data_IF_377026129151
#
_entry.id   IF_377026129151
#
_cell.length_a   1.000
_cell.length_b   1.000
_cell.length_c   1.000
_cell.angle_alpha   90.00
_cell.angle_beta   90.00
_cell.angle_gamma   90.00
#
_symmetry.space_group_name_H-M   'P 1'
#
loop_
_entity.id
_entity.type
_entity.pdbx_description
1 polymer ?
#
# COMPACT_ATOMS: atom_id res chain seq x y z
N UNK A 1 38.73 -26.64 -5.52
CA UNK A 1 37.98 -25.68 -6.35
C UNK A 1 36.69 -26.63 -6.81
N UNK A 2 36.71 -27.59 -7.41
CA UNK A 2 36.13 -28.38 -8.16
C UNK A 2 34.71 -28.29 -7.28
N UNK A 3 35.04 -28.86 -5.86
CA UNK A 3 33.14 -28.79 -4.53
C UNK A 3 33.19 -27.11 -4.19
N UNK A 4 33.56 -26.13 -4.39
CA UNK A 4 32.92 -24.76 -4.52
C UNK A 4 32.47 -24.33 -5.41
N UNK A 5 32.73 -24.40 -6.62
CA UNK A 5 31.78 -24.57 -8.07
C UNK A 5 30.64 -25.46 -8.12
N UNK A 6 30.60 -26.30 -6.97
CA UNK A 6 29.35 -27.58 -7.09
C UNK A 6 28.57 -26.54 -6.02
N UNK A 7 29.03 -25.97 -4.83
CA UNK A 7 28.17 -25.32 -3.84
C UNK A 7 27.68 -24.40 -4.49
N UNK A 8 28.02 -23.42 -5.02
CA UNK A 8 27.88 -22.60 -5.89
C UNK A 8 26.23 -22.50 -6.93
N UNK A 9 26.58 -23.63 -7.87
CA UNK A 9 25.53 -23.88 -8.39
C UNK A 9 24.27 -24.65 -7.73
N UNK A 10 24.61 -25.43 -6.64
CA UNK A 10 23.74 -26.04 -5.61
C UNK A 10 22.51 -24.64 -5.07
N UNK A 11 23.47 -23.85 -4.51
CA UNK A 11 23.13 -22.82 -3.71
C UNK A 11 22.08 -21.65 -5.20
N UNK A 12 23.00 -21.33 -5.86
CA UNK A 12 21.63 -20.88 -7.00
C UNK A 12 20.54 -21.80 -7.65
N UNK A 13 20.78 -22.58 -8.00
CA UNK A 13 19.62 -23.53 -8.59
C UNK A 13 18.60 -23.65 -7.01
N UNK A 14 18.74 -23.67 -5.58
CA UNK A 14 17.83 -24.02 -4.53
C UNK A 14 17.37 -22.72 -4.78
N UNK A 15 17.89 -21.23 -4.75
CA UNK A 15 17.41 -19.86 -4.83
C UNK A 15 16.67 -19.90 -6.15
N UNK A 16 16.61 -20.32 -7.22
CA UNK A 16 15.70 -20.29 -8.04
C UNK A 16 14.71 -20.94 -8.13
N UNK A 17 14.48 -22.27 -7.23
CA UNK A 17 13.38 -23.19 -7.11
C UNK A 17 12.88 -22.36 -6.00
N UNK A 18 13.16 -21.47 -5.09
CA UNK A 18 12.46 -21.09 -3.72
C UNK A 18 11.77 -19.86 -4.79
N UNK A 19 12.23 -18.90 -5.64
CA UNK A 19 12.18 -17.81 -6.32
C UNK A 19 10.97 -18.67 -7.31
N UNK A 20 10.87 -19.41 -8.44
CA UNK A 20 9.46 -19.57 -8.92
C UNK A 20 8.46 -20.51 -8.22
N UNK A 21 8.88 -21.11 -6.92
CA UNK A 21 8.00 -21.73 -6.37
C UNK A 21 7.34 -20.32 -5.37
N UNK A 22 7.69 -19.06 -5.02
CA UNK A 22 6.93 -17.87 -4.59
C UNK A 22 6.51 -17.42 -5.49
N UNK A 23 6.93 -17.22 -6.98
CA UNK A 23 6.00 -16.89 -8.00
C UNK A 23 4.81 -17.20 -8.34
N UNK A 24 5.10 -18.44 -8.47
CA UNK A 24 3.65 -19.44 -8.53
C UNK A 24 3.10 -18.83 -7.62
N UNK A 25 3.09 -18.98 -6.31
CA UNK A 25 2.02 -18.80 -5.46
C UNK A 25 1.54 -17.68 -5.31
N UNK A 26 2.09 -16.93 -5.56
CA UNK A 26 1.47 -15.20 -5.81
C UNK A 26 0.62 -15.32 -7.12
N UNK A 27 0.86 -16.09 -8.48
CA UNK A 27 0.12 -15.98 -9.67
C UNK A 27 -0.63 -16.80 -9.05
N UNK A 28 -0.42 -18.46 -8.50
CA UNK A 28 -2.27 -18.46 -7.87
C UNK A 28 -3.17 -17.82 -7.00
N UNK A 29 -2.41 -17.01 -6.09
CA UNK A 29 -2.81 -16.46 -5.58
C UNK A 29 -3.83 -15.02 -6.36
N UNK A 30 -3.37 -14.04 -7.15
CA UNK A 30 -3.75 -13.24 -7.83
C UNK A 30 -4.94 -13.55 -8.50
N UNK A 31 -4.71 -15.14 -9.14
CA UNK A 31 -5.84 -15.59 -10.03
C UNK A 31 -7.35 -16.22 -9.13
N UNK A 32 -6.83 -15.99 -7.86
CA UNK A 32 -7.52 -16.16 -7.00
C UNK A 32 -8.59 -15.02 -6.77
N UNK A 33 -7.77 -13.88 -6.56
CA UNK A 33 -8.30 -12.47 -6.08
C UNK A 33 -9.51 -12.21 -7.22
N UNK A 34 -9.26 -12.69 -9.03
CA UNK A 34 -10.01 -12.44 -9.48
C UNK A 34 -11.31 -13.12 -9.73
N UNK A 35 -11.10 -14.23 -8.86
CA UNK A 35 -12.31 -14.92 -9.27
C UNK A 35 -13.63 -14.58 -7.56
N UNK A 36 -12.84 -13.80 -7.11
CA UNK A 36 -13.70 -13.29 -5.83
C UNK A 36 -14.41 -11.66 -6.17
N UNK A 37 -14.00 -10.81 -7.58
CA UNK A 37 -14.16 -9.29 -8.21
C UNK A 37 -15.78 -9.44 -7.36
N UNK A 38 -15.95 -8.70 -6.63
CA UNK A 38 -17.72 -7.71 -6.63
C UNK A 38 -17.45 -7.01 -8.17
N UNK A 39 -19.02 -7.50 -9.11
CA UNK A 39 -18.98 -7.59 -10.75
C UNK A 39 -20.56 -6.65 -10.74
N UNK A 40 -20.97 -6.30 -11.62
CA UNK A 40 -22.55 -6.14 -11.70
C UNK A 40 -23.29 -6.88 -11.48
N UNK A 41 -22.90 -8.27 -11.64
CA UNK A 41 -24.19 -9.23 -11.52
C UNK A 41 -24.17 -9.50 -9.64
N UNK A 42 -23.53 -8.99 -8.91
CA UNK A 42 -23.76 -9.17 -7.65
C UNK A 42 -24.63 -7.87 -7.13
N UNK A 43 -25.09 -6.93 -8.07
CA UNK A 43 -26.14 -5.85 -7.70
C UNK A 43 -27.56 -6.21 -8.44
N UNK A 44 -28.14 -5.76 -7.54
CA UNK A 44 -29.56 -5.64 -8.57
C UNK A 44 -30.04 -5.06 -9.46
N UNK A 45 -30.48 -5.57 -10.73
CA UNK A 45 -30.46 -4.83 -12.09
C UNK A 45 -30.67 -3.68 -12.27
N UNK A 46 -31.88 -2.84 -10.91
CA UNK A 46 -32.67 -1.78 -11.29
C UNK A 46 -31.04 -0.69 -10.65
N UNK A 47 -30.25 -1.38 -9.74
CA UNK A 47 -29.28 -0.73 -9.46
C UNK A 47 -27.99 -0.79 -10.92
N UNK A 48 -27.82 -1.44 -11.08
CA UNK A 48 -26.83 -1.68 -12.55
C UNK A 48 -26.98 -0.68 -13.41
N UNK A 49 -28.47 -0.88 -13.94
CA UNK A 49 -29.40 0.36 -14.96
C UNK A 49 -28.95 1.65 -14.52
N UNK A 50 -29.37 2.11 -13.44
CA UNK A 50 -29.24 3.25 -12.84
C UNK A 50 -27.71 3.62 -12.83
N UNK A 51 -27.06 2.63 -12.43
CA UNK A 51 -25.36 3.03 -12.40
C UNK A 51 -24.58 3.31 -13.84
N UNK A 52 -25.43 2.72 -14.95
CA UNK A 52 -24.65 2.62 -16.26
C UNK A 52 -25.45 4.17 -16.80
N UNK A 53 -26.46 4.65 -16.37
CA UNK A 53 -27.65 5.87 -16.88
C UNK A 53 -26.88 7.08 -16.10
N UNK A 54 -26.38 6.71 -14.39
CA UNK A 54 -25.76 7.87 -14.31
C UNK A 54 -24.22 8.66 -14.84
N UNK A 55 -23.35 7.36 -15.59
CA UNK A 55 -22.20 7.93 -16.52
C UNK A 55 -22.63 8.85 -17.58
N UNK A 56 -23.64 8.54 -18.07
CA UNK A 56 -24.24 9.46 -19.16
C UNK A 56 -24.79 10.51 -19.08
N UNK A 57 -26.03 10.55 -17.70
CA UNK A 57 -26.90 11.55 -17.72
C UNK A 57 -26.43 12.54 -15.73
N UNK A 58 -25.78 11.90 -15.73
CA UNK A 58 -25.03 12.40 -14.17
C UNK A 58 -26.03 12.36 -13.01
N UNK A 59 -27.45 11.91 -12.82
CA UNK A 59 -28.52 12.29 -11.52
C UNK A 59 -28.99 11.09 -11.71
N UNK A 60 -28.93 9.71 -12.19
CA UNK A 60 -29.33 8.85 -12.12
C UNK A 60 -29.64 7.65 -10.90
N UNK A 61 -28.81 8.22 -10.48
CA UNK A 61 -28.77 7.05 -8.68
C UNK A 61 -29.24 8.11 -7.70
N UNK A 62 -29.87 9.22 -8.08
CA UNK A 62 -30.55 10.10 -6.52
C UNK A 62 -32.09 9.45 -6.13
N UNK A 63 -32.44 8.80 -7.18
CA UNK A 63 -34.29 7.71 -6.80
C UNK A 63 -34.27 6.87 -6.66
N UNK A 64 -33.07 6.15 -6.43
CA UNK A 64 -33.25 5.14 -5.97
C UNK A 64 -33.75 4.69 -4.30
N UNK A 65 -34.32 3.83 -4.22
CA UNK A 65 -34.72 3.13 -2.97
C UNK A 65 -33.74 2.19 -2.19
N UNK A 66 -32.74 2.53 -1.87
CA UNK A 66 -31.74 1.83 -1.22
C UNK A 66 -31.83 1.15 -0.14
N UNK A 67 -32.83 1.28 0.98
CA UNK A 67 -33.19 0.51 2.00
C UNK A 67 -34.03 -0.16 1.24
N UNK A 68 -34.98 -0.64 0.35
CA UNK A 68 -35.73 -1.77 -0.17
C UNK A 68 -34.75 -2.79 -1.01
N UNK A 69 -34.09 -1.41 -1.96
CA UNK A 69 -32.42 -2.38 -2.44
C UNK A 69 -31.70 -3.36 -1.57
N UNK A 70 -31.34 -2.83 -0.70
CA UNK A 70 -30.01 -3.54 0.28
C UNK A 70 -31.08 -3.51 1.66
N UNK A 71 -31.64 -4.50 2.50
CA UNK A 71 -32.64 -3.93 3.22
C UNK A 71 -31.60 -4.96 4.46
N UNK A 72 -30.62 -5.93 4.04
CA UNK A 72 -30.14 -6.53 4.73
C UNK A 72 -28.61 -6.42 4.63
N UNK A 73 -28.09 -5.67 5.42
CA UNK A 73 -26.25 -5.39 5.35
C UNK A 73 -25.72 -5.96 6.57
N UNK A 74 -25.00 -7.44 5.83
CA UNK A 74 -23.59 -7.58 6.99
C UNK A 74 -22.74 -6.96 7.57
N UNK A 75 -22.38 -5.75 6.37
CA UNK A 75 -21.08 -4.84 7.08
C UNK A 75 -22.38 -3.31 7.67
N UNK A 76 -22.07 -3.47 8.80
CA UNK A 76 -22.34 -2.11 9.63
C UNK A 76 -22.21 -1.20 8.49
N UNK A 77 -23.20 0.08 8.67
CA UNK A 77 -23.65 1.50 8.33
C UNK A 77 -22.45 2.27 9.24
N UNK A 78 -21.24 2.28 9.23
CA UNK A 78 -20.21 3.02 9.98
C UNK A 78 -19.12 3.29 9.27
N UNK A 79 -19.04 4.27 9.05
CA UNK A 79 -17.47 4.77 8.29
C UNK A 79 -16.55 5.06 9.13
N UNK A 80 -14.96 4.15 9.56
CA UNK A 80 -14.19 4.94 10.19
C UNK A 80 -13.41 5.32 9.91
N UNK A 81 -12.70 6.77 10.08
CA UNK A 81 -11.39 7.49 9.52
C UNK A 81 -10.79 7.69 10.81
N UNK A 82 -9.38 7.89 10.40
CA UNK A 82 -8.57 7.73 11.71
C UNK A 82 -7.48 9.13 11.42
N UNK A 83 -7.48 10.12 12.41
CA UNK A 83 -7.04 11.57 12.14
C UNK A 83 -5.80 11.62 13.58
N UNK A 84 -4.46 11.08 12.99
CA UNK A 84 -3.79 11.66 14.16
C UNK A 84 -3.03 13.00 14.05
N UNK A 85 -3.10 13.94 14.54
CA UNK A 85 -2.39 15.35 14.84
C UNK A 85 -0.96 15.44 14.39
N UNK A 86 -0.41 14.78 15.00
CA UNK A 86 1.17 14.43 14.67
C UNK A 86 1.77 13.44 13.68
N UNK A 87 0.93 12.91 12.80
CA UNK A 87 1.28 11.66 11.71
C UNK A 87 3.01 12.20 11.90
N UNK A 88 3.62 13.10 11.50
CA UNK A 88 5.01 13.80 11.90
C UNK A 88 5.37 15.01 12.22
N UNK A 89 6.31 14.96 12.42
CA UNK A 89 6.94 16.29 13.06
C UNK A 89 7.99 16.05 12.21
N UNK A 90 8.18 17.69 11.57
CA UNK A 90 9.77 17.72 10.73
C UNK A 90 10.90 17.80 12.17
N UNK A 91 12.04 17.40 12.03
CA UNK A 91 13.20 17.55 12.45
C UNK A 91 13.37 18.87 13.33
N UNK A 92 12.50 19.62 13.47
CA UNK A 92 12.81 20.88 14.09
C UNK A 92 11.60 20.52 15.07
N UNK A 93 10.98 19.97 15.06
CA UNK A 93 9.67 20.14 16.16
C UNK A 93 8.33 20.59 15.60
N UNK A 94 7.93 21.13 14.22
CA UNK A 94 7.38 21.69 13.37
C UNK A 94 6.12 20.87 12.69
N UNK A 95 4.69 20.59 12.97
CA UNK A 95 3.92 19.82 12.66
C UNK A 95 4.41 19.79 10.71
N UNK A 96 3.99 18.65 10.21
CA UNK A 96 4.21 18.54 8.84
C UNK A 96 3.18 19.20 7.91
N UNK A 97 1.79 19.20 8.86
CA UNK A 97 0.47 19.64 8.35
C UNK A 97 0.02 20.52 8.85
N UNK A 98 -0.09 21.43 8.30
CA UNK A 98 -1.20 22.91 9.11
C UNK A 98 -2.46 22.37 9.26
N UNK A 99 -2.93 22.91 10.43
CA UNK A 99 -4.25 22.50 11.40
C UNK A 99 -5.01 22.85 10.31
N UNK A 100 -5.58 23.97 9.29
CA UNK A 100 -6.43 23.92 8.78
C UNK A 100 -6.41 23.08 7.13
N UNK A 101 -5.38 22.10 6.79
CA UNK A 101 -6.06 20.97 6.44
C UNK A 101 -7.16 19.87 6.29
N UNK A 102 -7.88 19.98 7.11
CA UNK A 102 -8.95 18.83 7.17
C UNK A 102 -9.37 18.18 5.95
N UNK A 103 -8.97 16.82 5.57
CA UNK A 103 -9.63 16.47 4.22
C UNK A 103 -11.48 16.56 4.13
N UNK A 104 -11.47 17.02 3.18
CA UNK A 104 -13.08 16.89 3.02
C UNK A 104 -13.89 15.48 2.80
N UNK A 105 -12.94 14.39 3.01
CA UNK A 105 -13.64 12.99 2.93
C UNK A 105 -14.81 12.98 4.02
N UNK A 106 -14.79 13.29 5.09
CA UNK A 106 -15.96 12.49 6.22
C UNK A 106 -17.02 13.34 5.75
N UNK A 107 -16.90 14.87 5.07
CA UNK A 107 -18.20 15.45 4.92
C UNK A 107 -18.74 15.16 3.57
N UNK A 108 -17.87 14.64 2.59
CA UNK A 108 -18.45 14.04 1.36
C UNK A 108 -19.28 12.65 1.55
N UNK A 109 -18.29 11.65 2.68
CA UNK A 109 -19.00 10.36 2.95
C UNK A 109 -20.68 10.57 3.54
N UNK A 110 -20.63 11.66 4.90
CA UNK A 110 -21.85 12.34 5.18
C UNK A 110 -22.76 12.33 4.03
N UNK A 111 -22.75 13.18 3.19
CA UNK A 111 -23.69 14.01 2.05
C UNK A 111 -24.20 12.70 1.05
N UNK A 112 -23.22 11.49 1.04
CA UNK A 112 -23.62 10.56 0.62
C UNK A 112 -24.31 9.34 1.29
N UNK A 113 -24.20 9.30 2.70
CA UNK A 113 -24.44 8.17 3.25
C UNK A 113 -25.25 8.58 4.72
N UNK A 114 -26.44 9.66 4.77
CA UNK A 114 -26.63 10.46 5.85
C UNK A 114 -27.23 9.94 6.57
N UNK A 115 -27.47 8.45 6.59
CA UNK A 115 -28.00 7.14 7.57
C UNK A 115 -26.85 6.43 8.53
N UNK A 116 -25.44 6.69 7.71
CA UNK A 116 -24.47 5.87 8.24
C UNK A 116 -23.81 6.54 9.50
N UNK A 117 -22.95 5.90 10.95
CA UNK A 117 -22.31 6.78 11.78
C UNK A 117 -20.68 6.72 11.04
N UNK A 118 -20.40 8.20 11.34
CA UNK A 118 -18.87 8.47 10.61
C UNK A 118 -18.37 8.94 12.18
N UNK A 119 -17.24 7.72 12.79
CA UNK A 119 -16.08 7.66 13.70
C UNK A 119 -15.12 8.16 12.97
N UNK A 120 -14.83 9.25 14.00
CA UNK A 120 -13.36 10.01 13.35
C UNK A 120 -12.15 9.58 14.66
N UNK A 121 -11.33 8.51 14.78
CA UNK A 121 -10.88 8.23 15.74
C UNK A 121 -8.97 9.41 16.05
N UNK A 122 -8.86 9.75 16.97
CA UNK A 122 -7.81 10.28 17.28
C UNK A 122 -6.92 9.52 18.04
N UNK A 123 -5.75 10.19 18.45
CA UNK A 123 -4.49 8.99 19.22
C UNK A 123 -5.03 8.68 20.56
N UNK A 124 -5.55 9.47 21.45
CA UNK A 124 -6.01 9.31 22.79
C UNK A 124 -7.69 8.48 22.76
N UNK A 125 -8.19 8.41 21.60
CA UNK A 125 -9.36 7.61 21.79
C UNK A 125 -8.72 6.20 21.53
N UNK A 126 -7.69 5.80 20.41
CA UNK A 126 -6.99 4.96 19.86
C UNK A 126 -6.62 3.77 20.78
N UNK A 127 -5.63 4.86 21.35
CA UNK A 127 -4.61 4.13 22.51
C UNK A 127 -5.86 3.63 24.16
N UNK A 128 -6.53 4.09 23.95
CA UNK A 128 -8.11 4.16 25.37
C UNK A 128 -8.59 2.75 24.64
N UNK A 129 -8.61 2.64 23.49
CA UNK A 129 -9.74 1.30 22.91
C UNK A 129 -8.97 0.07 22.77
N UNK A 130 -7.49 0.40 22.62
CA UNK A 130 -6.07 -0.80 22.31
C UNK A 130 -6.51 -1.21 23.59
N UNK A 131 -6.51 0.04 24.96
CA UNK A 131 -5.97 -0.59 26.08
C UNK A 131 -7.32 -1.18 27.04
N UNK A 132 -8.70 -0.69 26.48
CA UNK A 132 -9.55 -1.24 27.24
C UNK A 132 -10.48 -2.45 26.87
N UNK A 133 -10.00 -2.79 25.06
CA UNK A 133 -10.73 -3.86 24.81
C UNK A 133 -9.61 -4.95 24.09
N UNK A 134 -8.17 -4.45 23.89
CA UNK A 134 -6.85 -5.36 23.46
C UNK A 134 -5.78 -5.13 23.87
N UNK A 135 -6.00 -4.85 25.42
CA UNK A 135 -5.07 -4.91 26.82
C UNK A 135 -3.24 -6.06 26.16
N UNK A 136 -3.39 -6.76 25.58
CA UNK A 136 -2.78 -7.95 25.78
C UNK A 136 -1.69 -7.22 24.00
N UNK A 137 -2.47 -6.01 23.34
CA UNK A 137 -1.92 -5.91 22.12
C UNK A 137 -1.05 -4.49 22.93
N UNK A 138 -1.58 -3.61 23.69
CA UNK A 138 -1.14 -2.35 23.99
C UNK A 138 0.15 -2.58 24.23
N UNK A 139 1.37 -3.23 24.39
CA UNK A 139 2.76 -3.26 23.92
C UNK A 139 3.26 -3.21 22.94
N UNK A 140 2.80 -4.36 21.66
CA UNK A 140 3.19 -4.02 20.38
C UNK A 140 2.18 -2.75 19.93
N UNK A 141 1.46 -2.13 20.27
CA UNK A 141 0.81 -1.00 19.68
C UNK A 141 1.71 0.28 19.95
N UNK A 142 1.92 0.56 21.34
CA UNK A 142 2.93 1.54 21.72
C UNK A 142 4.60 1.92 21.66
N UNK A 143 5.00 0.14 21.12
CA UNK A 143 6.32 -0.03 20.63
C UNK A 143 6.64 0.24 19.16
N UNK A 144 5.37 0.56 18.39
CA UNK A 144 5.63 1.02 17.15
C UNK A 144 6.58 2.17 16.82
N UNK A 145 7.36 1.85 15.84
CA UNK A 145 8.39 2.92 15.20
C UNK A 145 7.69 3.85 14.54
N UNK A 146 6.98 3.25 13.58
CA UNK A 146 6.45 4.83 13.16
C UNK A 146 4.87 4.60 13.38
N UNK A 147 4.58 6.47 13.24
CA UNK A 147 3.06 6.77 13.98
C UNK A 147 2.12 6.20 12.78
N UNK A 148 2.51 5.85 11.34
CA UNK A 148 1.50 5.17 10.58
C UNK A 148 1.02 3.66 10.73
N UNK A 149 2.27 3.13 11.65
CA UNK A 149 1.72 1.43 11.93
C UNK A 149 0.60 1.64 13.17
N UNK A 150 0.62 2.51 14.01
CA UNK A 150 -0.40 2.53 14.81
C UNK A 150 -1.95 2.73 14.13
N UNK A 151 -1.85 3.95 13.01
CA UNK A 151 -3.01 3.59 12.22
C UNK A 151 -3.44 2.79 11.03
N UNK A 152 -2.51 2.33 10.77
CA UNK A 152 -2.31 0.59 9.96
C UNK A 152 -3.08 -0.37 11.33
N UNK A 153 -2.67 -0.62 12.51
CA UNK A 153 -2.65 -1.44 13.13
C UNK A 153 -4.47 -0.95 13.81
N UNK A 154 -4.70 0.18 13.76
CA UNK A 154 -6.06 0.54 14.61
C UNK A 154 -7.21 0.18 13.47
N UNK A 155 -7.44 0.27 12.30
CA UNK A 155 -7.98 0.10 11.13
C UNK A 155 -8.35 -1.53 11.11
N UNK A 156 -7.42 -2.15 11.54
CA UNK A 156 -8.01 -3.80 11.78
C UNK A 156 -8.33 -4.07 12.71
N UNK A 157 -8.55 -3.39 14.34
CA UNK A 157 -9.07 -3.63 15.06
C UNK A 157 -10.20 -3.22 15.56
N UNK A 158 -10.25 -1.89 14.48
CA UNK A 158 -11.59 -0.60 14.52
C UNK A 158 -12.44 -1.81 13.89
N UNK A 159 -12.26 -2.10 12.59
CA UNK A 159 -13.28 -3.59 11.75
C UNK A 159 -13.00 -4.36 12.17
N UNK A 160 -12.79 -5.22 12.94
CA UNK A 160 -12.95 -6.47 13.84
C UNK A 160 -13.28 -6.15 15.06
N UNK A 161 -13.98 -5.09 15.69
CA UNK A 161 -14.34 -5.10 16.61
C UNK A 161 -16.34 -4.27 16.66
N UNK A 162 -15.75 -3.55 15.60
CA UNK A 162 -17.48 -2.61 15.05
C UNK A 162 -17.66 -3.10 13.53
N UNK A 163 -17.58 -4.06 12.55
CA UNK A 163 -17.67 -3.80 11.52
C UNK A 163 -17.16 -2.36 10.88
N UNK A 164 -17.96 -2.28 9.33
CA UNK A 164 -18.44 -1.49 8.99
C UNK A 164 -17.55 -1.16 7.69
N UNK A 165 -16.91 0.24 7.56
CA UNK A 165 -15.48 0.27 6.32
C UNK A 165 -14.97 1.22 7.12
N UNK A 166 -14.08 0.90 6.93
CA UNK A 166 -12.51 1.64 6.82
C UNK A 166 -11.78 2.54 5.64
N UNK A 167 -11.98 4.05 5.74
CA UNK A 167 -11.33 4.75 4.73
C UNK A 167 -10.41 5.94 5.69
N UNK A 168 -8.58 5.50 4.65
CA UNK A 168 -8.42 6.80 4.63
C UNK A 168 -8.15 7.92 4.43
N UNK A 169 -8.22 9.07 4.83
CA UNK A 169 -8.38 10.62 4.79
C UNK A 169 -7.78 11.05 3.52
N UNK A 170 -7.59 10.62 2.42
CA UNK A 170 -7.31 10.97 0.66
C UNK A 170 -8.65 10.20 0.26
N UNK A 171 -9.65 8.94 0.58
CA UNK A 171 -10.44 9.07 0.13
C UNK A 171 -12.23 9.37 0.38
N UNK A 172 -12.64 9.67 -0.31
CA UNK A 172 -13.67 10.58 -0.03
C UNK A 172 -15.01 9.70 -0.80
N UNK A 173 -16.53 9.33 -0.65
CA UNK A 173 -17.76 8.82 -0.69
C UNK A 173 -18.19 9.72 -2.10
N UNK A 174 -17.94 9.12 -3.03
CA UNK A 174 -18.96 9.80 -4.47
C UNK A 174 -20.51 9.55 -4.26
N UNK A 175 -20.83 8.37 -4.00
CA UNK A 175 -22.14 7.63 -4.21
C UNK A 175 -22.23 6.58 -2.46
N UNK A 176 -24.34 6.63 -2.41
CA UNK A 176 -24.29 5.36 -1.25
C UNK A 176 -23.17 3.95 -1.24
N UNK A 177 -22.99 3.92 -0.50
CA UNK A 177 -22.35 2.03 -0.10
C UNK A 177 -23.05 1.11 0.11
N UNK A 178 -24.24 1.56 -0.24
CA UNK A 178 -25.08 0.13 0.44
C UNK A 178 -24.74 -1.06 -0.40
N UNK A 179 -24.73 -1.02 -1.79
CA UNK A 179 -24.65 -1.92 -2.87
C UNK A 179 -23.16 -3.30 -2.29
N UNK A 180 -22.39 -2.43 -1.39
CA UNK A 180 -21.20 -2.92 -0.97
C UNK A 180 -21.34 -3.60 0.64
N UNK A 181 -22.40 -2.98 1.12
CA UNK A 181 -22.55 -3.78 2.62
C UNK A 181 -23.01 -5.33 2.69
N UNK A 182 -23.50 -5.77 1.52
CA UNK A 182 -24.35 -7.19 1.48
C UNK A 182 -23.16 -8.27 1.42
N UNK A 183 -21.76 -7.82 1.39
CA UNK A 183 -20.74 -8.96 1.38
C UNK A 183 -19.85 -8.80 3.20
N UNK A 184 -19.65 -10.09 3.39
CA UNK A 184 -19.12 -10.41 4.78
C UNK A 184 -17.55 -9.76 5.09
N UNK A 185 -17.09 -9.13 3.67
CA UNK A 185 -15.95 -8.07 3.57
C UNK A 185 -15.30 -8.38 2.54
N UNK A 186 -14.63 -7.12 2.25
CA UNK A 186 -14.03 -6.39 1.03
C UNK A 186 -12.90 -6.09 1.17
N UNK A 187 -12.19 -6.07 0.20
CA UNK A 187 -10.56 -5.06 0.44
C UNK A 187 -10.11 -4.62 -1.58
N UNK A 188 -9.83 -3.77 -1.82
CA UNK A 188 -9.70 -2.85 -2.79
C UNK A 188 -8.66 -3.55 -3.51
N UNK A 189 -8.60 -4.26 -4.89
CA UNK A 189 -7.53 -4.92 -5.51
C UNK A 189 -6.31 -3.26 -5.65
N UNK A 190 -4.72 -3.60 -5.43
CA UNK A 190 -3.77 -2.89 -5.77
C UNK A 190 -3.33 -3.48 -6.57
N UNK A 191 -2.50 -2.63 -7.88
CA UNK A 191 -1.97 -2.37 -8.94
C UNK A 191 -0.83 -2.02 -8.20
N UNK A 192 0.51 -3.29 -8.65
CA UNK A 192 0.03 -4.25 -9.76
C UNK A 192 -0.12 -5.58 -8.86
N UNK A 193 -0.07 -5.90 -7.83
CA UNK A 193 -0.33 -7.10 -7.05
C UNK A 193 -1.13 -6.86 -5.92
N UNK A 194 -2.16 -7.95 -5.44
CA UNK A 194 -2.31 -8.25 -4.18
C UNK A 194 -3.74 -7.08 -3.71
N UNK A 195 -3.31 -6.68 -2.86
CA UNK A 195 -4.87 -5.55 -2.30
C UNK A 195 -4.31 -4.15 -1.79
N UNK A 196 -5.10 -3.43 -1.50
CA UNK A 196 -4.46 -2.08 -0.42
C UNK A 196 -5.55 -2.11 1.11
N UNK A 197 -4.67 -1.57 1.81
CA UNK A 197 -5.33 -1.02 3.02
C UNK A 197 -5.71 -0.32 3.50
N UNK A 198 -5.74 1.05 2.35
CA UNK A 198 -6.34 2.41 2.34
C UNK A 198 -7.66 2.38 2.52
N UNK A 199 -8.30 1.72 2.17
CA UNK A 199 -9.81 1.15 2.06
C UNK A 199 -10.26 -0.43 2.37
N UNK A 200 -10.73 -0.64 3.08
CA UNK A 200 -11.41 -1.75 3.72
C UNK A 200 -13.00 -2.15 4.27
N UNK A 201 -13.48 -3.32 4.15
CA UNK A 201 -14.92 -3.45 4.93
C UNK A 201 -14.84 -4.73 5.43
N UNK A 202 -15.81 -4.90 6.54
CA UNK A 202 -16.02 -6.51 7.48
C UNK A 202 -17.28 -6.04 8.30
N UNK A 203 -18.00 -7.17 7.94
CA UNK A 203 -19.04 -7.78 9.46
C UNK A 203 -18.08 -7.52 10.51
N UNK A 204 -19.04 -7.34 11.71
CA UNK A 204 -17.81 -7.34 12.91
C UNK A 204 -17.06 -8.90 13.39
N UNK A 205 -16.33 -8.78 13.91
CA UNK A 205 -15.53 -10.30 14.28
C UNK A 205 -15.74 -11.11 12.88
N UNK A 206 -15.30 -10.69 11.53
CA UNK A 206 -14.67 -11.68 10.65
C UNK A 206 -13.39 -12.23 11.03
N UNK A 207 -12.95 -13.32 10.32
CA UNK A 207 -12.28 -14.50 11.36
C UNK A 207 -10.94 -13.54 10.36
N UNK A 208 -10.90 -13.23 9.12
CA UNK A 208 -9.66 -12.74 8.77
C UNK A 208 -9.13 -11.57 9.15
N UNK A 209 -9.83 -10.69 9.69
CA UNK A 209 -9.72 -9.46 10.40
C UNK A 209 -8.97 -10.04 12.06
N UNK A 210 -9.72 -11.41 12.76
CA UNK A 210 -8.93 -12.23 13.77
C UNK A 210 -7.44 -12.49 13.49
N UNK A 211 -7.29 -12.84 11.82
CA UNK A 211 -5.86 -13.47 11.50
C UNK A 211 -5.01 -12.19 11.47
N UNK A 212 -5.79 -10.96 11.05
CA UNK A 212 -4.74 -9.95 11.19
C UNK A 212 -4.35 -9.19 11.94
N UNK A 213 -5.24 -9.01 13.35
CA UNK A 213 -5.16 -8.76 14.56
C UNK A 213 -4.55 -9.09 15.08
N UNK A 214 -4.21 -10.67 14.96
CA UNK A 214 -3.13 -11.74 16.28
C UNK A 214 -1.96 -11.38 14.81
N UNK A 215 -1.90 -11.36 13.84
CA UNK A 215 -0.74 -11.13 13.27
C UNK A 215 0.11 -10.29 13.29
N UNK A 216 -0.16 -8.90 13.71
CA UNK A 216 0.43 -7.63 14.21
C UNK A 216 1.88 -7.80 14.78
N UNK A 217 1.21 -8.38 15.86
CA UNK A 217 2.33 -8.73 17.04
C UNK A 217 3.61 -9.14 16.46
N UNK A 218 3.94 -10.61 16.36
CA UNK A 218 4.68 -11.12 15.21
C UNK A 218 5.39 -10.60 14.33
N UNK A 219 4.75 -9.73 13.05
CA UNK A 219 5.24 -8.59 12.31
C UNK A 219 5.19 -7.49 12.23
N UNK A 220 5.37 -6.92 13.94
CA UNK A 220 6.03 -5.63 14.34
C UNK A 220 7.78 -5.97 14.19
N UNK A 221 8.20 -5.72 13.23
CA UNK A 221 9.68 -5.99 12.55
C UNK A 221 10.47 -5.08 11.68
N UNK A 222 11.42 -4.65 12.63
CA UNK A 222 12.02 -3.76 11.73
C UNK A 222 13.12 -3.59 10.71
N UNK A 223 12.55 -3.39 9.43
CA UNK A 223 13.36 -3.42 8.02
C UNK A 223 14.46 -2.39 7.68
N UNK A 224 15.14 -2.65 7.24
CA UNK A 224 16.14 -1.28 6.59
C UNK A 224 15.53 -0.04 6.34
N UNK A 225 14.72 -0.08 5.78
CA UNK A 225 14.05 0.99 5.07
C UNK A 225 12.46 1.35 6.08
N UNK A 226 12.43 2.49 6.30
CA UNK A 226 10.62 3.03 6.96
C UNK A 226 9.43 2.42 6.39
N UNK A 227 10.00 2.87 4.65
CA UNK A 227 8.76 2.35 3.54
C UNK A 227 8.31 0.55 3.53
N UNK A 228 9.68 -0.11 4.02
CA UNK A 228 9.42 -1.71 3.58
C UNK A 228 8.70 -2.04 5.40
N UNK A 229 9.61 -1.42 5.91
CA UNK A 229 9.17 -1.55 7.50
C UNK A 229 7.71 -1.63 7.39
N UNK A 230 6.82 -0.06 7.12
CA UNK A 230 5.69 -0.20 7.11
C UNK A 230 4.77 -1.09 6.14
N UNK A 231 5.29 -1.02 4.96
CA UNK A 231 4.42 -1.86 3.77
C UNK A 231 4.58 -3.56 4.50
N UNK A 232 5.32 -4.04 5.01
CA UNK A 232 5.75 -5.87 5.72
C UNK A 232 4.95 -5.91 6.71
N UNK A 233 5.00 -4.91 7.63
CA UNK A 233 4.28 -5.04 9.20
C UNK A 233 2.59 -4.64 9.33
N UNK A 234 2.33 -3.65 8.86
CA UNK A 234 1.23 -3.53 8.92
C UNK A 234 0.19 -2.70 7.81
N UNK A 235 1.42 -2.36 6.72
CA UNK A 235 0.29 -2.26 5.57
C UNK A 235 -0.15 -2.69 4.03
N UNK A 236 0.13 -2.80 3.05
CA UNK A 236 -0.73 -3.55 1.75
C UNK A 236 -0.14 -4.61 2.22
N UNK A 237 0.98 -5.08 1.96
CA UNK A 237 1.65 -6.23 1.95
C UNK A 237 1.33 -6.85 3.13
N UNK A 238 1.43 -6.68 4.40
CA UNK A 238 1.14 -7.32 5.35
C UNK A 238 -0.74 -8.31 5.02
N UNK A 239 -1.42 -7.12 4.92
CA UNK A 239 -2.96 -7.48 4.34
C UNK A 239 -3.10 -8.53 3.09
N UNK A 240 -2.41 -7.97 1.99
CA UNK A 240 -1.89 -9.47 0.85
C UNK A 240 -1.31 -10.87 1.75
N UNK A 241 -0.55 -10.51 2.56
CA UNK A 241 -0.04 -11.74 2.96
C UNK A 241 -1.05 -12.69 3.64
N UNK A 242 -1.42 -12.16 4.74
CA UNK A 242 -2.91 -12.33 5.79
C UNK A 242 -4.03 -13.29 4.72
N UNK A 243 -4.19 -12.67 3.93
CA UNK A 243 -5.30 -12.74 2.77
C UNK A 243 -4.81 -14.28 2.17
N UNK A 244 -3.94 -14.01 1.61
CA UNK A 244 -3.15 -15.15 1.10
C UNK A 244 -3.03 -16.47 2.14
N UNK A 245 -2.38 -16.46 3.14
CA UNK A 245 -2.64 -17.63 4.57
C UNK A 245 -3.69 -17.70 4.57
N UNK A 246 -4.82 -17.13 4.66
CA UNK A 246 -6.11 -17.27 4.50
C UNK A 246 -6.54 -18.43 3.58
N UNK A 247 -6.35 -17.93 1.99
CA UNK A 247 -6.85 -18.44 1.00
C UNK A 247 -5.93 -20.06 0.79
N UNK A 248 -5.14 -20.15 1.43
CA UNK A 248 -4.41 -21.07 1.60
C UNK A 248 -4.70 -22.56 2.73
N UNK A 249 -4.85 -21.65 3.73
CA UNK A 249 -5.53 -22.22 4.85
C UNK A 249 -6.95 -23.31 4.80
N UNK A 250 -7.89 -21.91 4.03
CA UNK A 250 -8.96 -22.73 3.80
C UNK A 250 -9.47 -22.96 2.65
N UNK A 251 -8.74 -23.16 1.44
CA UNK A 251 -8.90 -23.38 0.34
C UNK A 251 -10.11 -22.55 -0.53
N UNK A 252 -10.87 -23.56 -1.25
CA UNK A 252 -11.90 -23.37 -2.01
C UNK A 252 -13.08 -22.80 -1.24
N UNK A 253 -13.12 -22.85 -0.37
CA UNK A 253 -14.03 -22.40 0.71
C UNK A 253 -14.81 -20.76 0.96
N UNK A 254 -14.05 -20.15 -0.29
CA UNK A 254 -14.47 -18.66 -0.24
C UNK A 254 -15.63 -18.91 -1.32
N UNK A 255 -16.64 -19.23 -1.29
CA UNK A 255 -18.06 -19.18 -1.85
C UNK A 255 -18.64 -18.18 -1.99
N UNK A 256 -19.96 -17.68 -2.81
CA UNK A 256 -20.80 -16.86 -2.49
C UNK A 256 -21.16 -16.62 -1.57
N UNK A 257 -21.06 -17.63 -0.07
CA UNK A 257 -22.24 -17.39 0.69
C UNK A 257 -21.30 -17.78 2.28
N UNK A 258 -20.13 -18.31 1.94
CA UNK A 258 -19.38 -18.12 3.14
C UNK A 258 -19.11 -17.20 4.12
N UNK A 259 -19.62 -16.86 5.17
CA UNK A 259 -19.40 -15.31 6.31
C UNK A 259 -18.00 -15.39 6.10
N UNK A 260 -17.56 -16.86 6.51
CA UNK A 260 -15.53 -16.47 6.33
C UNK A 260 -14.76 -15.94 4.67
N UNK A 261 -15.40 -16.02 4.24
CA UNK A 261 -15.04 -15.35 2.56
C UNK A 261 -14.50 -13.66 2.69
N UNK A 262 -14.05 -13.44 1.75
CA UNK A 262 -14.11 -11.87 1.32
C UNK A 262 -14.71 -11.80 -0.07
N UNK A 263 -14.56 -10.58 -0.43
CA UNK A 263 -14.55 -10.20 -2.05
C UNK A 263 -13.15 -8.88 -2.55
N UNK A 264 -12.93 -9.20 -3.59
CA UNK A 264 -11.92 -8.09 -3.84
C UNK A 264 -12.88 -7.05 -4.38
N UNK A 265 -13.02 -5.48 -4.13
CA UNK A 265 -13.27 -4.50 -4.87
C UNK A 265 -12.17 -3.94 -6.26
N UNK A 266 -12.60 -4.44 -7.15
CA UNK A 266 -11.64 -3.89 -8.54
C UNK A 266 -11.85 -2.54 -8.59
N UNK A 267 -10.58 -2.73 -9.68
CA UNK A 267 -10.17 -0.64 -9.76
C UNK A 267 -11.49 0.10 -10.44
N UNK A 268 -12.50 -0.69 -11.39
CA UNK A 268 -13.20 0.08 -11.58
C UNK A 268 -14.73 0.36 -11.21
N UNK A 269 -14.58 -0.18 -10.00
CA UNK A 269 -15.48 -0.06 -8.27
C UNK A 269 -14.41 0.89 -7.79
N UNK A 270 -13.29 1.06 -7.39
CA UNK A 270 -12.47 1.62 -6.47
C UNK A 270 -12.24 2.99 -7.02
N UNK A 271 -11.57 3.20 -8.59
CA UNK A 271 -10.86 4.36 -8.65
C UNK A 271 -11.22 4.30 -10.04
N UNK A 272 -11.48 3.73 -10.73
CA UNK A 272 -11.94 4.32 -12.30
C UNK A 272 -13.59 4.94 -12.67
N UNK A 273 -14.02 4.04 -13.99
CA UNK A 273 -15.38 4.62 -14.38
C UNK A 273 -16.72 4.18 -13.53
N UNK A 274 -16.83 3.51 -12.62
CA UNK A 274 -17.73 3.42 -11.94
C UNK A 274 -17.41 3.25 -10.32
N UNK A 275 -16.57 4.15 -9.92
CA UNK A 275 -15.88 4.22 -8.69
C UNK A 275 -17.05 4.74 -7.77
N UNK A 276 -17.00 4.08 -6.00
CA UNK A 276 -17.84 4.94 -5.25
C UNK A 276 -17.12 5.69 -4.27
N UNK A 277 -15.84 5.61 -4.96
CA UNK A 277 -14.85 6.58 -4.29
C UNK A 277 -13.92 7.52 -4.92
N UNK A 278 -13.84 8.76 -4.38
CA UNK A 278 -12.65 9.84 -4.83
C UNK A 278 -11.47 9.92 -4.41
N UNK A 279 -10.54 9.93 -4.82
CA UNK A 279 -9.22 9.97 -4.33
C UNK A 279 -8.36 11.43 -4.73
N UNK A 280 -7.72 11.88 -3.81
CA UNK A 280 -6.53 12.74 -3.20
C UNK A 280 -5.41 12.76 -3.05
N UNK A 281 -4.33 13.28 -3.29
CA UNK A 281 -2.80 13.28 -3.37
C UNK A 281 -3.09 12.93 -1.75
N UNK A 282 -2.49 11.38 -1.68
CA UNK A 282 -2.19 10.21 -0.83
C UNK A 282 -0.99 10.66 -0.32
N UNK A 283 -0.94 9.37 0.58
CA UNK A 283 1.00 8.46 1.33
C UNK A 283 1.26 9.49 1.73
N UNK A 284 0.72 10.23 2.60
CA UNK A 284 1.71 11.21 3.85
C UNK A 284 2.78 10.84 4.31
N UNK A 285 3.30 9.65 4.67
CA UNK A 285 3.96 8.76 4.93
C UNK A 285 4.69 8.13 3.89
N UNK A 286 5.34 8.54 2.97
CA UNK A 286 5.93 8.21 1.51
C UNK A 286 7.18 9.31 2.04
N UNK A 287 8.53 8.80 2.72
CA UNK A 287 9.85 9.22 2.35
C UNK A 287 10.41 9.50 1.12
N UNK A 288 12.22 10.05 1.04
CA UNK A 288 12.18 10.16 0.10
C UNK A 288 12.70 8.50 -0.53
N UNK A 289 12.99 7.67 1.03
CA UNK A 289 12.96 5.92 0.13
C UNK A 289 11.64 5.75 -0.84
N UNK A 290 10.91 6.09 -1.07
CA UNK A 290 9.84 5.77 -1.82
C UNK A 290 10.34 6.13 -3.26
N UNK A 291 10.63 7.17 -3.30
CA UNK A 291 11.70 7.62 -4.86
C UNK A 291 12.44 6.31 -5.09
N UNK A 292 13.36 5.77 -4.45
CA UNK A 292 14.02 4.44 -4.62
C UNK A 292 13.31 3.33 -5.19
N UNK A 293 12.29 3.08 -4.13
CA UNK A 293 11.68 1.85 -4.52
C UNK A 293 10.74 2.19 -5.46
N UNK A 294 9.94 3.18 -6.04
CA UNK A 294 9.06 3.59 -7.13
C UNK A 294 9.96 3.66 -8.17
N UNK A 295 11.24 4.25 -8.59
CA UNK A 295 12.50 4.13 -9.33
C UNK A 295 12.60 3.03 -9.92
N UNK A 296 12.42 2.06 -9.22
CA UNK A 296 12.70 0.58 -9.27
C UNK A 296 11.62 -0.15 -9.88
N UNK A 297 10.26 0.27 -9.20
CA UNK A 297 8.65 -0.05 -10.49
C UNK A 297 8.56 0.60 -10.99
N UNK A 298 8.61 1.92 -11.47
CA UNK A 298 8.67 2.59 -12.89
C UNK A 298 9.81 2.26 -13.73
N UNK A 299 10.52 1.28 -13.78
CA UNK A 299 10.91 0.90 -14.66
C UNK A 299 10.93 -0.68 -15.83
N UNK A 300 9.50 -0.29 -16.52
CA UNK A 300 9.38 -0.98 -17.85
C UNK A 300 10.09 -0.18 -18.84
N UNK A 301 10.32 -0.07 -19.50
CA UNK A 301 10.78 0.24 -21.26
C UNK A 301 11.20 1.53 -21.14
N UNK A 302 12.59 2.27 -20.47
CA UNK A 302 13.24 3.90 -20.90
C UNK A 302 14.19 3.24 -22.10
N UNK A 303 14.77 2.74 -22.16
CA UNK A 303 15.22 1.90 -23.49
C UNK A 303 14.89 1.76 -25.21
N UNK A 304 13.26 1.95 -24.80
CA UNK A 304 12.48 1.51 -26.59
C UNK A 304 12.01 2.95 -26.57
N UNK A 305 12.00 4.11 -26.47
CA UNK A 305 11.33 5.48 -26.54
C UNK A 305 12.29 6.46 -27.81
N UNK A 306 13.95 6.03 -27.68
CA UNK A 306 14.67 6.90 -28.22
C UNK A 306 14.93 6.61 -29.53
N UNK A 307 13.91 5.37 -30.42
CA UNK A 307 14.38 5.37 -31.83
C UNK A 307 13.43 4.78 -32.81
N UNK A 308 12.25 6.15 -32.19
CA UNK A 308 10.78 5.94 -33.71
C UNK A 308 10.23 7.37 -33.37
N UNK A 309 11.49 8.63 -32.71
CA UNK A 309 11.17 10.32 -33.27
C UNK A 309 11.14 10.30 -34.65
N UNK A 310 10.54 10.15 -35.47
CA UNK A 310 10.21 10.88 -37.13
C UNK A 310 8.85 11.30 -37.22
N UNK A 311 8.14 12.03 -37.21
CA UNK A 311 7.04 13.20 -37.72
C UNK A 311 5.96 12.22 -37.47
N UNK A 312 4.74 12.92 -37.06
CA UNK A 312 3.59 13.81 -37.63
C UNK A 312 2.46 13.97 -36.90
N UNK A 313 1.91 15.00 -36.12
CA UNK A 313 0.57 15.53 -36.08
C UNK A 313 -0.10 14.90 -34.72
N UNK A 314 -0.51 16.95 -34.17
CA UNK A 314 -1.89 16.48 -33.14
C UNK A 314 -3.18 16.52 -34.13
N UNK A 315 -3.85 16.08 -33.71
CA UNK A 315 -5.54 15.52 -34.14
C UNK A 315 -5.73 14.38 -34.36
N UNK A 316 -6.82 13.91 -33.40
CA UNK A 316 -7.50 12.29 -33.77
C UNK A 316 -6.67 10.96 -33.08
N UNK A 317 -7.14 10.26 -32.25
CA UNK A 317 -7.15 9.11 -31.74
C UNK A 317 -8.27 9.09 -30.82
N UNK A 318 -9.52 9.11 -30.79
CA UNK A 318 -10.30 8.27 -30.14
C UNK A 318 -10.70 7.26 -31.03
N UNK A 319 -10.67 6.17 -30.25
CA UNK A 319 -10.95 4.63 -30.60
C UNK A 319 -9.44 4.39 -31.14
N UNK A 320 -8.93 2.96 -30.57
CA UNK A 320 -8.42 1.87 -31.14
C UNK A 320 -7.86 0.65 -29.41
N UNK A 321 -8.51 0.06 -29.39
CA UNK A 321 -8.94 -1.09 -28.80
C UNK A 321 -7.28 -1.68 -28.99
N UNK A 322 -6.69 -1.98 -27.58
CA UNK A 322 -5.72 -3.30 -27.64
C UNK A 322 -6.61 -4.12 -26.32
N UNK A 323 -7.03 -5.03 -26.98
CA UNK A 323 -7.15 -6.70 -26.30
C UNK A 323 -5.89 -7.45 -27.05
N UNK A 324 -5.10 -7.78 -25.96
CA UNK A 324 -3.80 -8.70 -26.44
C UNK A 324 -2.82 -7.80 -26.06
N UNK A 325 -2.14 -7.91 -24.85
CA UNK A 325 -0.52 -8.29 -24.58
C UNK A 325 -0.62 -9.19 -23.79
N UNK A 326 0.07 -10.74 -24.50
CA UNK A 326 0.47 -12.08 -23.61
C UNK A 326 1.27 -11.57 -22.55
N UNK A 327 1.06 -12.63 -22.04
CA UNK A 327 2.71 -12.98 -21.21
C UNK A 327 3.55 -13.04 -21.56
N UNK A 328 4.34 -11.89 -20.93
CA UNK A 328 5.73 -12.11 -20.54
C UNK A 328 6.62 -10.56 -19.63
N UNK A 329 6.39 -10.48 -18.24
CA UNK A 329 6.86 -9.31 -17.65
C UNK A 329 6.58 -8.61 -16.08
N UNK A 330 7.30 -10.43 -15.68
CA UNK A 330 7.14 -10.41 -14.29
C UNK A 330 8.43 -10.73 -13.51
N UNK A 331 9.91 -11.04 -14.24
CA UNK A 331 10.99 -11.41 -13.52
C UNK A 331 11.69 -10.72 -12.33
N UNK A 332 11.50 -8.98 -12.82
CA UNK A 332 12.92 -7.68 -12.09
C UNK A 332 12.31 -7.78 -10.97
N UNK A 333 10.99 -6.94 -10.90
CA UNK A 333 10.82 -6.80 -9.69
C UNK A 333 10.52 -7.58 -8.34
N UNK A 334 10.15 -9.33 -8.66
CA UNK A 334 10.27 -10.34 -8.01
C UNK A 334 11.42 -10.34 -7.68
N UNK A 335 12.87 -10.13 -8.34
CA UNK A 335 13.89 -10.51 -7.97
C UNK A 335 14.41 -9.47 -6.91
N UNK A 336 13.98 -8.30 -7.29
CA UNK A 336 14.68 -7.34 -6.18
C UNK A 336 14.08 -7.28 -4.61
N UNK A 337 13.11 -7.74 -4.08
CA UNK A 337 12.32 -7.81 -3.58
C UNK A 337 12.33 -9.22 -2.94
N UNK A 338 13.00 -10.06 -3.59
CA UNK A 338 13.57 -11.23 -3.19
C UNK A 338 14.96 -11.42 -3.12
N UNK A 339 15.77 -10.40 -3.73
CA UNK A 339 16.95 -9.98 -2.98
C UNK A 339 16.72 -9.57 -1.48
N UNK A 340 15.90 -8.44 -1.11
CA UNK A 340 15.83 -7.70 0.10
C UNK A 340 15.50 -8.73 1.07
N UNK A 341 14.83 -9.95 0.56
CA UNK A 341 14.42 -11.15 1.80
C UNK A 341 15.21 -11.75 1.89
N UNK A 342 16.11 -12.15 0.88
CA UNK A 342 17.38 -13.23 1.16
C UNK A 342 17.99 -12.57 1.77
N UNK A 343 18.50 -11.26 1.52
CA UNK A 343 19.67 -10.72 2.67
C UNK A 343 19.23 -10.75 3.86
N UNK A 344 17.77 -10.75 4.40
CA UNK A 344 17.53 -10.49 5.80
C UNK A 344 17.37 -12.11 6.54
N UNK A 345 17.78 -12.64 5.52
CA UNK A 345 17.54 -14.49 6.15
C UNK A 345 19.69 -14.60 6.43
N UNK A 346 20.22 -13.40 6.24
CA UNK A 346 21.79 -13.54 6.21
C UNK A 346 22.22 -12.83 7.35
N UNK A 347 22.27 -12.88 8.81
CA UNK A 347 22.29 -12.33 10.46
C UNK A 347 24.09 -12.15 10.25
N UNK A 348 24.99 -12.17 9.06
CA UNK A 348 26.09 -11.93 9.42
C UNK A 348 26.83 -11.29 8.09
N UNK A 349 27.31 -9.60 8.49
CA UNK A 349 27.99 -8.82 7.71
C UNK A 349 28.98 -9.79 6.56
N UNK A 350 30.12 -10.17 7.72
CA UNK A 350 31.07 -11.08 7.02
C UNK A 350 31.33 -12.03 5.80
N UNK A 351 29.97 -12.52 5.90
CA UNK A 351 29.72 -13.54 4.84
C UNK A 351 29.16 -12.78 3.50
N UNK A 352 28.90 -11.22 3.14
CA UNK A 352 28.81 -10.85 2.09
C UNK A 352 30.48 -10.34 1.20
N UNK A 353 31.25 -10.15 2.48
CA UNK A 353 32.93 -9.71 1.83
C UNK A 353 33.48 -11.20 1.17
N UNK A 354 32.91 -12.44 1.85
CA UNK A 354 33.53 -13.54 1.30
C UNK A 354 32.63 -14.17 -0.09
N UNK A 355 31.97 -13.64 -0.48
CA UNK A 355 31.05 -13.61 -1.83
C UNK A 355 31.80 -12.72 -3.17
N UNK A 356 31.66 -11.75 -2.49
CA UNK A 356 32.37 -10.47 -3.14
C UNK A 356 33.92 -10.69 -3.92
N UNK A 357 34.84 -11.56 -2.53
CA UNK A 357 36.47 -12.30 -3.08
C UNK A 357 36.46 -13.31 -3.44
N UNK A 358 35.36 -14.25 -3.76
CA UNK A 358 35.06 -15.40 -4.73
C UNK A 358 34.49 -15.81 -6.11
N UNK A 359 33.73 -14.65 -6.44
CA UNK A 359 32.78 -14.69 -7.98
C UNK A 359 34.00 -14.19 -9.00
N UNK A 360 33.62 -15.27 -9.56
CA UNK A 360 34.37 -15.12 -11.38
C UNK A 360 33.35 -14.71 -12.89
N UNK A 361 32.33 -14.83 -11.87
CA UNK A 361 31.00 -14.60 -12.58
C UNK A 361 30.90 -13.15 -13.42
N UNK A 362 31.06 -12.69 -14.38
CA UNK A 362 31.24 -11.67 -14.66
C UNK A 362 29.52 -11.02 -14.40
N UNK A 363 28.83 -11.26 -14.89
CA UNK A 363 27.15 -10.69 -14.60
C UNK A 363 26.98 -11.01 -13.49
N UNK A 364 27.30 -11.86 -12.22
CA UNK A 364 27.33 -11.80 -10.49
C UNK A 364 27.66 -10.64 -9.96
N UNK A 365 29.62 -10.41 -10.28
CA UNK A 365 30.33 -9.57 -10.35
C UNK A 365 29.58 -7.97 -10.61
N UNK A 366 28.56 -7.88 -11.60
CA UNK A 366 28.42 -6.70 -12.18
C UNK A 366 26.85 -6.71 -12.03
N UNK A 367 26.01 -7.55 -11.28
CA UNK A 367 25.06 -7.27 -10.53
C UNK A 367 25.37 -6.75 -8.71
N UNK A 368 26.47 -7.54 -8.18
CA UNK A 368 26.88 -6.84 -6.97
C UNK A 368 27.54 -5.62 -7.23
N UNK A 369 28.06 -5.22 -8.05
CA UNK A 369 28.95 -3.99 -8.12
C UNK A 369 28.06 -2.96 -8.99
N UNK A 370 26.66 -3.05 -9.34
CA UNK A 370 25.52 -2.45 -9.32
C UNK A 370 25.04 -2.02 -7.82
N UNK A 371 24.74 -2.97 -7.11
CA UNK A 371 24.43 -2.95 -6.11
C UNK A 371 24.93 -1.97 -4.86
N UNK A 372 26.75 -2.33 -5.04
CA UNK A 372 27.47 -1.61 -4.55
C UNK A 372 27.87 0.04 -4.68
N UNK A 373 27.94 0.21 -6.60
CA UNK A 373 28.19 1.40 -6.46
C UNK A 373 26.54 2.12 -6.77
N UNK A 374 25.28 1.90 -6.43
CA UNK A 374 24.32 2.22 -5.91
C UNK A 374 24.19 2.73 -4.32
N UNK A 375 25.29 1.66 -3.64
CA UNK A 375 25.59 1.93 -2.14
C UNK A 375 26.47 3.36 -2.31
N UNK A 376 27.46 3.25 -3.01
CA UNK A 376 28.33 4.35 -3.09
C UNK A 376 27.91 5.61 -3.55
N UNK A 377 26.94 5.43 -5.01
CA UNK A 377 26.35 6.56 -5.42
C UNK A 377 25.22 7.55 -4.60
N UNK A 378 25.12 6.73 -3.28
CA UNK A 378 23.47 7.37 -2.69
C UNK A 378 24.86 8.28 -1.23
N UNK A 379 26.04 7.52 -1.01
CA UNK A 379 26.97 8.12 -0.17
C UNK A 379 27.32 9.40 -0.60
N UNK A 380 27.50 9.50 -2.16
CA UNK A 380 27.93 10.66 -2.47
C UNK A 380 26.65 11.62 -3.25
N UNK A 381 25.33 11.28 -2.75
CA UNK A 381 24.74 11.62 -3.35
C UNK A 381 24.03 12.75 -1.53
N UNK A 382 24.39 12.10 -0.45
CA UNK A 382 23.70 12.72 0.76
C UNK A 382 25.13 13.40 1.48
N UNK A 383 26.27 13.21 0.90
CA UNK A 383 27.31 14.17 0.45
C UNK A 383 27.64 15.64 -0.14
N UNK A 384 26.42 15.26 -1.43
CA UNK A 384 26.41 16.32 -2.54
C UNK A 384 25.37 17.14 -1.95
N UNK A 385 24.48 16.53 -1.17
CA UNK A 385 23.22 17.79 -1.15
C UNK A 385 23.92 18.87 0.53
N UNK A 386 24.79 18.79 0.50
CA UNK A 386 25.29 19.83 1.38
C UNK A 386 25.59 21.45 0.21
N UNK A 387 25.04 21.97 0.13
CA UNK A 387 26.09 23.30 -0.59
C UNK A 387 27.18 23.36 0.20
N UNK A 388 28.18 23.14 -0.41
CA UNK A 388 29.91 24.07 -0.25
C UNK A 388 29.66 25.14 -0.74
N UNK A 389 28.96 26.47 -0.79
CA UNK A 389 29.07 27.82 -1.00
C UNK A 389 29.66 28.39 0.09
N UNK A 390 31.00 28.33 0.17
CA UNK A 390 32.24 29.05 0.64
C UNK A 390 33.59 28.91 -0.61
N UNK A 391 33.03 29.27 -1.78
CA UNK A 391 34.62 30.20 -2.48
C UNK A 391 34.36 31.46 -2.04
N UNK A 392 35.54 32.03 -1.62
CA UNK A 392 35.71 33.13 -1.25
C UNK A 392 36.06 34.28 -2.31
N UNK A 393 35.05 35.30 -1.89
CA UNK A 393 35.36 35.98 -3.37
C UNK A 393 36.13 37.74 -1.52
N UNK A 394 37.52 37.89 -1.80
CA UNK A 394 38.05 38.73 -0.80
C UNK A 394 37.40 40.44 -1.33
N UNK A 395 37.52 40.62 -0.52
CA UNK A 395 37.20 42.47 -0.37
C UNK A 395 35.83 42.72 0.30
N UNK A 396 35.39 42.44 1.48
CA UNK A 396 34.75 43.67 1.79
C UNK A 396 34.94 43.77 3.45
N UNK A 397 35.96 44.81 4.03
CA UNK A 397 36.24 45.29 5.30
C UNK A 397 35.31 45.66 6.01
N UNK A 398 35.29 45.45 6.99
CA UNK A 398 34.74 46.64 8.29
C UNK A 398 33.04 45.89 9.40
N UNK A 399 33.99 45.92 10.59
CA UNK A 399 32.74 45.82 11.40
C UNK A 399 32.61 44.37 11.88
N UNK A 400 32.23 44.16 13.26
CA UNK A 400 32.85 45.01 14.46
C UNK A 400 31.76 44.12 15.44
N UNK A 401 32.18 43.28 16.11
CA UNK A 401 31.48 43.02 17.37
C UNK A 401 30.64 43.79 18.40
N UNK A 402 29.10 44.34 18.64
CA UNK A 402 28.82 44.84 19.87
C UNK A 402 27.58 43.68 20.50
N UNK A 403 28.09 43.21 21.64
CA UNK A 403 27.05 42.68 22.68
C UNK A 403 26.21 44.01 22.88
N UNK A 404 25.10 43.57 23.42
CA UNK A 404 23.50 44.43 23.89
C UNK A 404 22.58 43.99 24.30
N UNK A 405 22.70 43.42 25.72
CA UNK A 405 21.04 43.43 26.16
C UNK A 405 20.26 45.19 26.26
N UNK A 406 19.26 45.00 26.46
CA UNK A 406 18.71 45.91 27.34
C UNK A 406 16.76 45.90 26.52
N UNK A 407 16.19 45.41 27.40
CA UNK A 407 14.62 45.61 27.66
C UNK A 407 13.83 45.03 26.75
#
# INVERSE_FOLDING_TARGET
>A
MRTRTALAKVCLLASLLVATYHIRCQYIFQRALSNLYITFDDFPQSYTTALNASRTEGDALIDLDYNASFASPRIPRIIHFIYFANLYHLHDGSPTLPTTSRSHAPELCRKFNPTYTIRIWNETEAQSFIEEEYAWFLPTYSAYKHPIQRVDALKYFALYHFGGVYMDLDIACRRPLDPLLQFPAWFPEASPLGVNNDLMASMPRHPILLDMTSALAWRNQNLLFPYLTIFWSTGPQFASDVLKAWRWKYGARMGGHDTASFRVLPQMFYSEDYTFFGHSPGGTWHGGDVAAVLWLVDRPDYERHEASENKVDYESANKKSIAGLTLHRLPMFESVMYACWTNLMLDDPNQMDELLHYSRDNELQRLLRLLVEVHLDIDDYLEESVPDSLGACSNCAGGGYAYGYVD
#
